data_IF_729550305553
#
_entry.id   IF_729550305553
#
_cell.length_a   1.000
_cell.length_b   1.000
_cell.length_c   1.000
_cell.angle_alpha   90.00
_cell.angle_beta   90.00
_cell.angle_gamma   90.00
#
_symmetry.space_group_name_H-M   'P 1'
#
loop_
_entity.id
_entity.type
_entity.pdbx_description
1 polymer ?
#
# COMPACT_ATOMS: atom_id res chain seq x y z
N UNK A 1 13.22 9.73 16.25
CA UNK A 1 11.80 10.86 16.15
C UNK A 1 11.59 11.40 15.11
N UNK A 2 12.89 11.36 13.58
CA UNK A 2 11.92 11.62 12.49
C UNK A 2 11.41 10.62 11.48
N UNK A 3 11.46 9.52 11.93
CA UNK A 3 10.64 7.91 11.24
C UNK A 3 9.08 8.28 11.13
N UNK A 4 8.50 9.05 12.03
CA UNK A 4 7.24 9.43 12.11
C UNK A 4 6.77 10.26 10.95
N UNK A 5 7.74 11.03 10.50
CA UNK A 5 7.38 12.58 9.63
C UNK A 5 7.48 11.62 8.26
N UNK A 6 8.18 10.97 7.80
CA UNK A 6 8.50 10.03 6.48
C UNK A 6 7.40 9.39 6.51
N UNK A 7 6.95 8.47 7.21
CA UNK A 7 5.81 7.29 7.15
C UNK A 7 4.58 8.14 6.87
N UNK A 8 4.29 9.37 7.97
CA UNK A 8 3.12 10.09 7.62
C UNK A 8 3.22 11.00 6.16
N UNK A 9 4.27 11.13 6.30
CA UNK A 9 4.24 12.00 4.67
C UNK A 9 3.93 11.20 3.50
N UNK A 10 5.00 10.12 3.38
CA UNK A 10 4.11 9.31 2.42
C UNK A 10 3.13 8.50 2.43
N UNK A 11 2.29 7.90 3.11
CA UNK A 11 1.04 7.71 3.28
C UNK A 11 -0.03 8.49 2.56
N UNK A 12 0.10 9.94 3.35
CA UNK A 12 -0.94 11.16 3.04
C UNK A 12 -0.29 11.46 1.57
N UNK A 13 0.75 11.31 0.74
CA UNK A 13 1.39 11.86 -0.56
C UNK A 13 0.17 10.79 -1.26
N UNK A 14 0.30 9.41 -1.09
CA UNK A 14 -0.13 7.93 -1.53
C UNK A 14 -1.44 8.47 -1.52
N UNK A 15 -1.95 8.61 -0.72
CA UNK A 15 -3.70 8.69 -0.38
C UNK A 15 -4.25 9.68 -1.38
N UNK A 16 -3.45 10.76 -1.53
CA UNK A 16 -4.00 12.44 -1.93
C UNK A 16 -4.15 11.87 -3.80
N UNK A 17 -2.73 11.33 -4.74
CA UNK A 17 -3.18 11.00 -5.42
C UNK A 17 -3.97 9.75 -6.15
N UNK A 18 -4.18 8.85 -5.25
CA UNK A 18 -5.17 7.58 -5.41
C UNK A 18 -6.25 7.85 -5.24
N UNK A 19 -6.97 8.78 -4.39
CA UNK A 19 -8.32 9.02 -3.89
C UNK A 19 -9.06 9.06 -5.05
N UNK A 20 -8.80 10.08 -6.16
CA UNK A 20 -9.49 10.01 -7.10
C UNK A 20 -9.82 8.95 -8.01
N UNK A 21 -8.79 7.92 -7.78
CA UNK A 21 -8.91 6.50 -8.69
C UNK A 21 -9.16 5.09 -8.02
N UNK A 22 -9.81 5.39 -6.43
CA UNK A 22 -9.95 4.33 -6.32
C UNK A 22 -10.04 4.10 -4.37
N UNK A 23 -10.36 3.58 -3.95
CA UNK A 23 -10.72 3.47 -2.23
C UNK A 23 -9.08 3.01 -1.71
N UNK A 24 -8.61 3.93 -1.01
CA UNK A 24 -7.43 3.96 -0.21
C UNK A 24 -7.30 3.82 1.43
N UNK A 25 -6.72 2.82 1.74
CA UNK A 25 -6.97 2.82 2.90
C UNK A 25 -5.22 2.75 3.93
N UNK A 26 -4.85 3.34 4.27
CA UNK A 26 -3.73 3.50 4.96
C UNK A 26 -3.48 3.36 6.62
N UNK A 27 -2.49 2.69 7.09
CA UNK A 27 -1.96 1.66 8.07
C UNK A 27 -3.11 0.86 8.31
N UNK A 28 -3.40 -0.24 7.51
CA UNK A 28 -3.98 -0.89 7.90
C UNK A 28 -3.55 -2.17 8.60
N UNK A 29 -4.20 -2.56 9.88
CA UNK A 29 -3.99 -3.38 10.29
C UNK A 29 -3.87 -5.15 9.63
N UNK A 30 -2.91 -5.86 9.92
CA UNK A 30 -3.02 -6.68 9.41
C UNK A 30 -3.09 -8.08 10.45
N UNK A 31 -4.18 -8.52 11.29
CA UNK A 31 -4.48 -9.40 12.35
C UNK A 31 -3.49 -10.57 12.75
N UNK A 32 -3.20 -10.77 11.80
CA UNK A 32 -1.90 -12.37 12.36
C UNK A 32 -0.56 -11.85 12.68
N UNK A 33 0.11 -10.60 12.61
CA UNK A 33 1.42 -10.05 12.95
C UNK A 33 0.76 -8.83 13.29
N UNK A 34 1.60 -8.17 14.92
CA UNK A 34 1.70 -6.81 14.61
C UNK A 34 2.07 -5.88 13.76
N UNK A 35 1.50 -6.02 12.46
CA UNK A 35 2.21 -5.68 11.41
C UNK A 35 0.87 -4.77 10.65
N UNK A 36 1.36 -3.54 10.33
CA UNK A 36 0.64 -2.61 9.66
C UNK A 36 1.10 -2.01 8.08
N UNK A 37 -0.15 -2.33 7.06
CA UNK A 37 0.61 -2.31 5.85
C UNK A 37 0.16 -0.30 5.61
N UNK A 38 0.96 0.23 4.83
CA UNK A 38 0.77 1.21 4.96
C UNK A 38 0.23 2.59 4.26
N UNK A 39 -0.12 1.69 2.79
CA UNK A 39 -1.01 1.77 2.01
C UNK A 39 -1.92 0.76 0.97
N UNK A 40 -3.21 0.51 1.81
CA UNK A 40 -3.70 -0.81 0.74
C UNK A 40 -4.94 0.18 -0.30
N UNK A 41 -4.65 -0.46 -1.44
CA UNK A 41 -5.32 0.69 -2.80
C UNK A 41 -5.99 -0.44 -3.32
N UNK A 42 -7.69 -0.38 -3.98
CA UNK A 42 -8.47 -0.90 -4.87
C UNK A 42 -8.99 0.04 -5.20
N UNK A 43 -8.40 -0.05 -6.90
CA UNK A 43 -8.51 0.57 -7.95
C UNK A 43 -10.69 0.79 -8.17
N UNK A 44 -11.26 1.67 -8.24
CA UNK A 44 -12.80 1.56 -8.39
C UNK A 44 -12.83 2.51 -9.98
N UNK A 45 -12.33 2.89 -10.81
CA UNK A 45 -11.71 3.79 -12.05
C UNK A 45 -11.29 2.72 -13.06
N UNK A 46 -11.82 2.31 -14.22
CA UNK A 46 -10.84 1.79 -15.23
C UNK A 46 -9.50 2.87 -15.70
N UNK A 47 -9.33 3.71 -15.26
CA UNK A 47 -8.33 4.66 -16.04
C UNK A 47 -8.13 5.95 -14.37
N UNK A 48 -6.72 5.18 -14.76
CA UNK A 48 -6.24 5.83 -13.76
C UNK A 48 -5.01 7.15 -14.49
N UNK A 49 -5.12 8.43 -13.59
CA UNK A 49 -4.08 9.27 -14.88
C UNK A 49 -3.06 9.13 -14.84
N UNK A 50 -2.76 9.39 -16.39
CA UNK A 50 -1.55 9.08 -17.11
C UNK A 50 -0.29 10.02 -16.24
N UNK A 51 -0.83 10.65 -15.82
CA UNK A 51 0.45 11.80 -14.96
C UNK A 51 1.01 11.05 -13.57
N UNK A 52 0.15 9.96 -13.13
CA UNK A 52 0.85 8.91 -11.79
C UNK A 52 1.95 8.26 -12.69
N UNK A 53 1.77 8.03 -13.69
CA UNK A 53 3.02 7.57 -14.46
C UNK A 53 3.10 6.05 -14.07
N UNK A 54 4.50 5.68 -13.12
CA UNK A 54 4.84 4.48 -12.66
C UNK A 54 3.72 4.15 -11.44
N UNK A 55 3.47 4.49 -10.90
CA UNK A 55 2.13 4.60 -9.59
C UNK A 55 0.70 3.92 -10.33
N UNK A 56 0.34 4.68 -11.54
CA UNK A 56 -0.56 4.40 -11.74
C UNK A 56 -0.39 3.16 -12.98
N UNK A 57 0.91 2.99 -12.97
CA UNK A 57 0.60 1.71 -14.06
C UNK A 57 0.83 0.81 -12.66
N UNK A 58 1.17 0.70 -11.18
CA UNK A 58 0.79 -0.30 -10.25
C UNK A 58 -0.20 -0.43 -9.68
N UNK A 59 -0.92 0.92 -9.41
CA UNK A 59 -2.68 1.32 -9.27
C UNK A 59 -3.41 0.34 -9.99
N UNK A 60 -3.26 -0.21 -11.40
CA UNK A 60 -4.26 -0.96 -12.31
C UNK A 60 -4.62 -2.08 -11.24
N UNK A 61 -4.26 -2.27 -10.74
CA UNK A 61 -4.93 -3.82 -10.26
C UNK A 61 -5.22 -3.49 -8.13
N UNK A 62 -5.61 -4.20 -7.63
CA UNK A 62 -5.23 -4.23 -6.03
C UNK A 62 -4.06 -4.18 -5.18
N UNK A 63 -3.68 -3.10 -4.61
CA UNK A 63 -2.10 -3.06 -4.34
C UNK A 63 -1.86 -2.72 -3.23
N UNK A 64 -0.66 -2.98 -2.73
CA UNK A 64 -0.45 -3.07 -1.63
C UNK A 64 1.38 -1.89 -1.75
N UNK A 65 1.03 -0.47 -0.81
CA UNK A 65 1.99 -0.25 -1.39
C UNK A 65 2.92 0.43 0.01
N UNK A 66 4.43 0.04 -0.02
CA UNK A 66 5.81 -0.02 0.96
C UNK A 66 6.18 1.20 0.75
N UNK A 67 6.50 2.30 1.28
CA UNK A 67 7.23 3.31 0.73
C UNK A 67 8.56 3.56 1.45
N UNK A 68 9.63 2.92 1.34
CA UNK A 68 10.96 2.77 1.66
C UNK A 68 11.96 4.09 1.81
N UNK A 69 11.97 4.94 2.82
CA UNK A 69 13.32 5.85 3.05
C UNK A 69 14.88 5.49 2.28
N UNK A 70 15.10 4.60 2.84
CA UNK A 70 16.10 4.11 2.35
C UNK A 70 16.14 2.91 1.74
N UNK A 71 17.18 2.26 0.67
CA UNK A 71 17.31 1.45 0.11
C UNK A 71 16.68 0.06 0.70
N UNK A 72 15.62 -1.04 0.13
CA UNK A 72 14.66 -1.63 1.18
C UNK A 72 15.49 -2.80 0.93
N UNK A 73 16.23 -3.79 2.41
CA UNK A 73 16.65 -4.84 2.67
C UNK A 73 15.29 -6.26 2.03
N UNK A 74 16.69 -7.18 2.06
CA UNK A 74 15.60 -8.05 1.88
C UNK A 74 15.10 -8.89 3.02
N UNK A 75 14.82 -8.27 4.39
CA UNK A 75 14.15 -8.37 5.25
C UNK A 75 12.53 -7.07 5.48
N UNK A 76 13.27 -6.67 4.71
CA UNK A 76 12.04 -5.68 3.72
C UNK A 76 11.04 -6.51 2.89
N UNK A 77 11.35 -6.42 2.01
CA UNK A 77 10.72 -7.25 0.81
C UNK A 77 10.23 -8.53 1.89
N UNK A 78 11.22 -9.51 2.72
CA UNK A 78 10.00 -10.28 3.16
C UNK A 78 8.89 -9.48 4.30
N UNK A 79 9.25 -8.73 4.59
CA UNK A 79 8.24 -8.50 5.85
C UNK A 79 6.88 -7.91 4.41
N UNK A 80 6.85 -7.19 3.76
CA UNK A 80 6.16 -6.67 2.59
C UNK A 80 5.04 -7.66 1.98
N UNK A 81 6.09 -9.32 1.68
CA UNK A 81 5.52 -10.36 1.25
C UNK A 81 4.41 -11.03 2.05
N UNK A 82 4.93 -10.93 3.30
CA UNK A 82 4.59 -11.97 4.49
C UNK A 82 3.12 -11.07 4.33
N UNK A 83 3.08 -9.48 4.35
CA UNK A 83 1.31 -8.73 4.45
C UNK A 83 0.36 -8.95 3.37
N UNK A 84 1.00 -8.70 2.35
CA UNK A 84 0.45 -9.72 0.68
C UNK A 84 0.25 -10.54 0.98
N UNK A 85 0.83 -11.82 1.50
CA UNK A 85 -0.14 -13.04 1.84
C UNK A 85 -1.07 -13.42 2.54
N UNK A 86 -0.73 -12.72 3.79
CA UNK A 86 -1.88 -12.33 4.50
C UNK A 86 -3.06 -12.18 4.48
N UNK A 87 -3.10 -10.72 3.55
CA UNK A 87 -4.32 -9.87 3.34
C UNK A 87 -5.09 -10.62 2.16
N UNK A 88 -4.17 -11.68 1.00
CA UNK A 88 -4.83 -12.59 0.48
C UNK A 88 -5.27 -13.78 0.87
N UNK A 89 -5.32 -14.14 1.73
CA UNK A 89 -5.93 -15.21 3.13
C UNK A 89 -6.88 -14.72 3.26
N UNK A 90 -6.76 -13.10 3.95
CA UNK A 90 -8.26 -12.77 4.42
C UNK A 90 -9.22 -12.74 3.49
N UNK A 91 -9.30 -12.27 2.34
CA UNK A 91 -9.77 -11.79 1.13
C UNK A 91 -10.55 -13.33 0.45
N UNK A 92 -10.09 -14.55 0.78
CA UNK A 92 -10.20 -16.24 0.47
C UNK A 92 -10.74 -16.01 1.41
N UNK A 93 -11.32 -16.03 2.81
CA UNK A 93 -11.80 -16.42 3.96
C UNK A 93 -13.13 -15.84 3.75
N UNK A 94 -13.12 -14.16 2.82
CA UNK A 94 -14.46 -13.48 2.97
C UNK A 94 -15.33 -13.60 1.71
N UNK A 95 -14.53 -14.38 0.87
CA UNK A 95 -15.29 -14.94 -0.53
C UNK A 95 -16.11 -15.97 -0.06
#
# INVERSE_FOLDING_TARGET
MTRFLWDKFSKDYLETFLSSSGDVKTSLDVTAETQEIDVYFRPTSPEIPPELGLLGRLAQTPCLLEPYRNPVTIEGIIACLSKLFTVREQLQREA
#
